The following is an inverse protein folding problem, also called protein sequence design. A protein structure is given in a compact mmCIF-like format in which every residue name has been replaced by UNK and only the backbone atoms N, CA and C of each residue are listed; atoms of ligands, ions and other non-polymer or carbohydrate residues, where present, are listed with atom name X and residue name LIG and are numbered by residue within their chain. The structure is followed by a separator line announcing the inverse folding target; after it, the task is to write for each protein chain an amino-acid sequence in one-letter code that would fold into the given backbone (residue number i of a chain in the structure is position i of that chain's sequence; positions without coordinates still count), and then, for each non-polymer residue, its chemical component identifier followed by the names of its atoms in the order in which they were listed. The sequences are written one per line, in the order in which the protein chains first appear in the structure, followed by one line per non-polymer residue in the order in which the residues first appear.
data_IF_968459382627
#
_entry.id   IF_968459382627
#
_cell.length_a   1.000
_cell.length_b   1.000
_cell.length_c   1.000
_cell.angle_alpha   90.00
_cell.angle_beta   90.00
_cell.angle_gamma   90.00
#
_symmetry.space_group_name_H-M   'P 1'
#
loop_
_entity.id
_entity.type
_entity.pdbx_description
1 polymer ?
#
# COMPACT_ATOMS: atom_id res chain seq x y z
N UNK A 1 -8.88 -11.28 1.20
CA UNK A 1 -7.82 -10.55 -0.13
C UNK A 1 -6.66 -10.96 0.29
N UNK A 2 -5.69 -11.60 -0.57
CA UNK A 2 -4.81 -11.73 -0.15
C UNK A 2 -3.92 -9.78 -0.50
N UNK A 3 -2.59 -9.80 0.46
CA UNK A 3 -1.70 -8.70 0.54
C UNK A 3 -0.64 -9.36 -0.60
N UNK A 4 -0.09 -8.97 -0.91
CA UNK A 4 1.06 -8.72 -2.15
C UNK A 4 2.33 -7.73 -1.96
N UNK A 5 3.31 -7.74 -1.81
CA UNK A 5 4.06 -6.62 -2.01
C UNK A 5 5.20 -6.76 -2.59
N UNK A 6 5.87 -5.54 -3.40
CA UNK A 6 6.50 -5.61 -4.09
C UNK A 6 8.12 -5.42 -3.29
N UNK A 7 8.91 -6.21 -3.79
CA UNK A 7 10.53 -6.26 -3.41
C UNK A 7 10.56 -4.68 -2.24
N UNK A 8 10.47 -3.49 -2.92
CA UNK A 8 11.05 -2.37 -2.38
C UNK A 8 10.13 -2.04 -0.75
N UNK A 9 8.80 -2.56 -1.02
CA UNK A 9 7.87 -2.52 0.20
C UNK A 9 8.19 -3.51 0.75
N UNK A 10 8.50 -4.69 1.26
CA UNK A 10 8.92 -5.69 1.48
C UNK A 10 10.27 -5.66 2.69
N UNK A 11 10.93 -4.81 1.84
CA UNK A 11 12.10 -4.62 1.80
C UNK A 11 12.29 -3.37 3.44
N UNK A 12 11.18 -2.30 3.17
CA UNK A 12 10.83 -0.94 3.59
C UNK A 12 10.13 -1.95 5.31
N UNK A 13 9.75 -2.36 5.36
CA UNK A 13 9.00 -3.16 6.55
C UNK A 13 10.17 -4.16 7.17
N UNK A 14 11.19 -4.62 6.51
CA UNK A 14 12.16 -5.35 6.87
C UNK A 14 13.17 -4.49 7.81
N UNK A 15 12.81 -3.55 6.93
CA UNK A 15 14.10 -2.44 7.89
C UNK A 15 13.38 -1.09 8.89
N UNK A 16 12.07 -1.76 8.75
CA UNK A 16 11.56 -0.38 9.97
C UNK A 16 11.52 -0.55 11.27
N UNK A 17 11.58 -0.07 12.29
CA UNK A 17 11.51 -0.41 13.38
C UNK A 17 9.95 -0.95 14.32
N UNK A 18 9.82 -1.35 15.18
CA UNK A 18 9.07 -2.47 15.27
C UNK A 18 7.37 -1.04 15.60
N UNK A 19 7.10 0.16 15.69
CA UNK A 19 6.29 1.04 15.97
C UNK A 19 5.77 1.63 14.50
N UNK A 20 6.97 1.51 13.59
CA UNK A 20 6.63 1.78 12.35
C UNK A 20 6.02 0.61 11.73
N UNK A 21 6.60 -0.16 11.51
CA UNK A 21 6.40 -1.49 11.18
C UNK A 21 4.55 -1.66 11.73
N UNK A 22 4.35 -1.88 12.86
CA UNK A 22 2.64 -1.84 13.17
C UNK A 22 2.31 -1.09 12.66
N UNK A 23 2.30 0.48 12.82
CA UNK A 23 1.15 1.15 12.27
C UNK A 23 1.26 1.18 10.82
N UNK A 24 2.58 0.56 10.16
CA UNK A 24 1.77 0.51 8.79
C UNK A 24 1.43 -0.20 8.17
N UNK A 25 1.33 -1.84 8.84
CA UNK A 25 1.23 -3.22 8.80
C UNK A 25 -0.89 -2.83 9.03
N UNK A 26 -1.09 -2.13 10.05
CA UNK A 26 -2.46 -1.64 10.58
C UNK A 26 -2.99 -1.08 9.97
N UNK A 27 -2.65 -0.16 8.81
CA UNK A 27 -3.15 0.88 7.80
C UNK A 27 -3.30 -0.22 6.55
N UNK A 28 -2.15 -0.67 6.12
CA UNK A 28 -2.77 -1.65 4.89
C UNK A 28 -3.96 -2.63 4.85
N UNK A 29 -3.71 -3.16 6.53
CA UNK A 29 -5.01 -4.02 6.69
C UNK A 29 -6.49 -2.74 6.45
N UNK A 30 -6.66 -1.88 6.96
CA UNK A 30 -7.30 -0.91 6.50
C UNK A 30 -7.92 -1.39 5.31
N UNK A 31 -7.49 -1.26 4.07
CA UNK A 31 -7.34 -1.38 2.89
C UNK A 31 -7.94 -2.65 2.03
N UNK A 32 -8.18 -3.28 2.93
CA UNK A 32 -9.05 -4.77 2.76
C UNK A 32 -10.38 -4.75 2.93
N UNK A 33 -10.82 -3.53 4.12
CA UNK A 33 -12.06 -3.76 4.33
C UNK A 33 -13.15 -3.21 3.27
N UNK A 34 -14.37 -3.56 3.73
CA UNK A 34 -15.62 -3.10 2.69
C UNK A 34 -15.85 -1.85 3.38
N UNK A 35 -15.52 -0.13 3.42
CA UNK A 35 -15.19 0.00 1.91
C UNK A 35 -13.68 0.14 2.53
N UNK A 36 -12.54 -0.08 1.94
CA UNK A 36 -11.24 0.50 2.09
C UNK A 36 -11.33 1.46 3.70
N UNK A 37 -10.41 1.47 4.53
CA UNK A 37 -10.61 2.27 5.48
C UNK A 37 -8.98 3.82 5.52
N UNK A 38 -9.17 4.66 5.27
CA UNK A 38 -7.62 5.21 5.61
C UNK A 38 -7.78 6.65 4.83
N UNK A 39 -6.71 7.65 4.94
CA UNK A 39 -6.46 9.02 4.37
C UNK A 39 -6.39 8.27 2.89
N UNK A 40 -6.44 8.08 1.83
CA UNK A 40 -6.99 7.35 0.86
C UNK A 40 -7.24 8.51 -0.30
N UNK A 41 -5.92 9.03 -1.54
CA UNK A 41 -5.82 9.73 -2.76
C UNK A 41 -5.88 8.50 -3.59
N UNK A 42 -6.63 8.81 -4.62
CA UNK A 42 -5.78 8.38 -6.09
C UNK A 42 -5.08 9.05 -6.96
N UNK A 43 -4.23 8.48 -7.40
CA UNK A 43 -3.07 8.56 -8.10
C UNK A 43 -3.34 9.09 -10.00
N UNK A 44 -3.41 10.21 -10.08
CA UNK A 44 -4.36 10.42 -11.61
C UNK A 44 -3.10 9.64 -12.54
N UNK A 45 -3.80 9.12 -13.58
CA UNK A 45 -2.92 8.77 -15.06
C UNK A 45 -2.12 7.53 -14.53
N UNK A 46 -2.16 6.70 -13.50
CA UNK A 46 -1.50 5.27 -12.94
C UNK A 46 -2.34 4.57 -13.77
N UNK A 47 -1.29 3.32 -14.25
CA UNK A 47 -1.69 2.43 -15.02
C UNK A 47 -1.21 1.27 -14.35
N UNK A 48 -1.89 0.05 -13.52
CA UNK A 48 -3.38 -0.08 -13.41
C UNK A 48 -3.31 1.09 -12.48
N UNK A 49 -4.84 0.99 -12.08
CA UNK A 49 -5.40 2.49 -11.59
C UNK A 49 -4.77 2.50 -9.88
N UNK A 50 -4.11 3.11 -9.44
CA UNK A 50 -2.88 3.01 -8.22
C UNK A 50 -3.41 4.13 -7.31
N UNK A 51 -3.54 3.94 -5.97
CA UNK A 51 -3.77 4.69 -4.71
C UNK A 51 -2.72 5.35 -4.23
N UNK A 52 -2.97 6.29 -2.85
CA UNK A 52 -2.07 6.60 -1.99
C UNK A 52 -2.57 6.37 -0.74
N UNK A 53 -2.33 5.66 0.24
CA UNK A 53 -2.35 5.63 1.55
C UNK A 53 -1.48 6.36 2.33
N UNK A 54 -1.93 7.34 3.06
CA UNK A 54 -0.51 8.05 4.49
C UNK A 54 -1.25 7.77 5.31
N UNK A 55 0.01 7.56 6.02
CA UNK A 55 -0.39 7.00 7.54
C UNK A 55 1.31 8.23 8.36
N UNK A 56 0.75 8.89 8.73
CA UNK A 56 1.86 9.87 9.19
C UNK A 56 2.49 10.18 8.39
N UNK A 57 3.53 10.11 8.27
CA UNK A 57 5.01 10.91 7.71
C UNK A 57 5.37 9.68 6.52
N UNK A 58 4.40 8.63 6.58
CA UNK A 58 4.48 7.21 5.11
C UNK A 58 3.63 7.56 4.46
N UNK A 59 4.03 6.92 3.48
CA UNK A 59 3.03 6.43 2.19
C UNK A 59 2.99 5.58 2.20
N UNK A 60 1.76 4.96 1.38
CA UNK A 60 1.68 3.74 1.23
C UNK A 60 1.48 3.88 -0.50
N UNK A 61 1.88 3.08 -1.79
CA UNK A 61 1.53 3.43 -2.63
C UNK A 61 1.00 1.70 -3.47
N UNK A 62 -0.28 1.68 -3.58
CA UNK A 62 -0.85 0.23 -4.36
C UNK A 62 -1.59 0.42 -4.98
N UNK A 63 -2.55 -0.95 -5.66
CA UNK A 63 -3.32 -1.11 -6.63
C UNK A 63 -4.24 -2.40 -5.88
N UNK A 64 -4.99 -2.37 -6.66
CA UNK A 64 -6.15 -3.98 -6.51
C UNK A 64 -5.98 -4.45 -7.60
N UNK A 65 -5.10 -5.87 -7.84
CA UNK A 65 -5.24 -6.71 -9.25
C UNK A 65 -6.07 -7.56 -9.25
N UNK A 66 -5.95 -8.04 -10.32
CA UNK A 66 -6.44 -9.56 -10.29
C UNK A 66 -5.90 -10.89 -11.03
N UNK A 67 -5.79 -11.98 -10.13
CA UNK A 67 -5.13 -12.92 -10.69
C UNK A 67 -5.64 -14.01 -11.98
N UNK A 68 -4.87 -14.74 -12.85
CA UNK A 68 -5.52 -15.19 -13.58
C UNK A 68 -6.83 -16.34 -13.51
N UNK A 69 -6.97 -16.46 -12.04
CA UNK A 69 -8.30 -17.17 -11.77
C UNK A 69 -9.62 -15.89 -11.29
N UNK A 70 -9.01 -14.47 -11.39
CA UNK A 70 -10.20 -13.34 -11.11
C UNK A 70 -10.08 -13.10 -9.96
N UNK A 71 -9.29 -14.07 -9.15
CA UNK A 71 -9.55 -13.51 -7.76
C UNK A 71 -8.72 -11.90 -7.45
N UNK A 72 -9.33 -11.13 -6.82
CA UNK A 72 -8.72 -9.62 -6.71
C UNK A 72 -7.39 -10.11 -5.78
N UNK A 73 -6.54 -9.38 -5.47
CA UNK A 73 -5.69 -9.40 -4.55
C UNK A 73 -5.14 -7.83 -4.26
N UNK A 74 -4.67 -7.37 -2.80
CA UNK A 74 -4.17 -5.80 -2.35
C UNK A 74 -2.70 -6.34 -3.29
N UNK A 75 -2.15 -4.90 -3.93
CA UNK A 75 -0.71 -5.05 -4.12
C UNK A 75 -0.24 -3.82 -4.12
N UNK A 76 1.14 -4.38 -2.82
CA UNK A 76 1.30 -3.22 -2.23
C UNK A 76 2.63 -2.91 -3.02
N UNK A 77 2.68 -1.65 -3.81
CA UNK A 77 3.89 -1.14 -4.91
C UNK A 77 5.25 -0.53 -4.00
N UNK A 78 4.79 0.32 -3.20
CA UNK A 78 6.04 0.93 -2.95
C UNK A 78 5.64 1.60 -1.53
N UNK A 79 6.47 1.63 -0.08
CA UNK A 79 6.29 2.73 1.13
C UNK A 79 7.54 3.11 1.22
N UNK A 80 7.11 4.40 1.87
CA UNK A 80 8.50 5.63 1.96
C UNK A 80 7.62 6.81 2.97
N UNK A 81 9.06 7.55 3.63
CA UNK A 81 8.56 8.84 3.90
C UNK A 81 7.80 9.37 2.54
N UNK A 82 7.36 10.43 3.07
CA UNK A 82 6.49 11.50 2.11
C UNK A 82 7.32 12.11 1.01
N UNK A 83 6.71 12.42 -0.15
CA UNK A 83 7.75 13.36 -0.93
C UNK A 83 8.39 12.32 -2.06
N UNK A 84 8.55 10.97 -1.80
CA UNK A 84 9.91 10.58 -2.27
C UNK A 84 9.26 9.06 -3.29
N UNK A 85 8.47 9.06 -3.29
CA UNK A 85 8.13 7.14 -3.66
C UNK A 85 6.98 7.84 -5.28
N UNK A 86 6.62 8.84 -5.53
CA UNK A 86 5.73 8.59 -6.48
C UNK A 86 5.65 10.13 -7.53
N UNK A 87 7.32 10.56 -7.36
CA UNK A 87 7.29 12.02 -8.47
C UNK A 87 6.64 12.11 -9.84
#
# INVERSE_FOLDING_TARGET
MDIEFSRSAAKFLQSADRPTRSRVKAGILGLIQQPPIGDIKVLQGWKPPSYRLRIGKYRVVYSYLQRESGDAYLYIRDIGARGGIYK
#
